data_IF_292435854090
#
_entry.id   IF_292435854090
#
_cell.length_a   1.000
_cell.length_b   1.000
_cell.length_c   1.000
_cell.angle_alpha   90.00
_cell.angle_beta   90.00
_cell.angle_gamma   90.00
#
_symmetry.space_group_name_H-M   'P 1'
#
loop_
_entity.id
_entity.type
_entity.pdbx_description
1 polymer ?
#
# COMPACT_ATOMS: atom_id res chain seq x y z
N UNK A 1 85.54 -29.86 33.95
CA UNK A 1 86.29 -29.50 33.08
C UNK A 1 84.75 -29.77 31.98
N UNK A 2 84.99 -28.35 31.25
CA UNK A 2 84.08 -27.86 29.91
C UNK A 2 82.69 -27.58 30.49
N UNK A 3 81.39 -27.36 29.58
CA UNK A 3 81.58 -25.78 29.35
C UNK A 3 80.16 -25.29 29.46
N UNK A 4 79.96 -23.75 29.88
CA UNK A 4 78.77 -23.38 30.00
C UNK A 4 77.81 -22.95 28.58
N UNK A 5 76.54 -23.11 28.62
CA UNK A 5 75.82 -22.90 27.41
C UNK A 5 74.49 -22.06 28.61
N UNK A 6 74.60 -20.75 28.73
CA UNK A 6 73.72 -19.57 29.37
C UNK A 6 72.71 -19.73 27.87
N UNK A 7 71.50 -20.07 28.08
CA UNK A 7 70.55 -19.95 27.49
C UNK A 7 69.50 -18.79 28.20
N UNK A 8 70.11 -17.34 27.63
CA UNK A 8 68.93 -16.01 28.14
C UNK A 8 67.62 -16.42 27.56
N UNK A 9 66.56 -16.58 28.18
CA UNK A 9 65.15 -16.67 27.83
C UNK A 9 64.58 -15.32 27.87
N UNK A 10 64.49 -14.28 27.01
CA UNK A 10 63.18 -13.02 27.15
C UNK A 10 62.09 -13.28 27.09
N UNK A 11 61.94 -12.75 28.76
CA UNK A 11 60.74 -12.28 29.31
C UNK A 11 59.59 -11.82 28.07
N UNK A 12 58.85 -12.22 27.38
CA UNK A 12 57.88 -11.66 25.98
C UNK A 12 57.07 -11.06 27.56
N UNK A 13 56.49 -10.41 27.64
CA UNK A 13 55.34 -8.83 28.35
C UNK A 13 54.57 -8.97 27.13
N UNK A 14 53.60 -10.11 27.65
CA UNK A 14 52.13 -9.96 26.90
C UNK A 14 51.19 -8.85 27.23
N UNK A 15 51.46 -7.85 26.37
CA UNK A 15 50.75 -6.92 26.80
C UNK A 15 49.44 -7.08 25.99
N UNK A 16 48.46 -7.37 27.00
CA UNK A 16 46.75 -7.55 26.73
C UNK A 16 46.64 -6.22 26.44
N UNK A 17 46.44 -6.31 24.98
CA UNK A 17 45.17 -5.14 24.35
C UNK A 17 43.75 -5.61 24.46
N UNK A 18 42.92 -5.17 25.48
CA UNK A 18 41.37 -5.22 25.87
C UNK A 18 41.24 -4.04 24.93
N UNK A 19 41.14 -4.66 23.35
CA UNK A 19 39.87 -3.53 22.25
C UNK A 19 38.85 -3.39 23.68
N UNK A 20 38.86 -2.87 24.36
CA UNK A 20 37.25 -2.45 24.05
C UNK A 20 36.52 -1.72 22.96
N UNK A 21 35.83 -2.82 22.64
CA UNK A 21 34.47 -2.56 21.82
C UNK A 21 33.70 -1.76 22.46
N UNK A 22 33.83 -0.52 22.16
CA UNK A 22 32.54 0.87 22.52
C UNK A 22 31.88 0.50 21.46
N UNK A 23 30.83 -0.32 21.64
CA UNK A 23 29.55 -0.33 21.13
C UNK A 23 28.99 1.05 20.68
N UNK A 24 29.83 1.87 19.28
CA UNK A 24 29.27 3.01 19.31
C UNK A 24 28.06 2.44 18.54
N UNK A 25 27.00 2.87 19.15
CA UNK A 25 25.63 3.01 18.74
C UNK A 25 25.49 4.01 17.82
N UNK A 26 26.02 4.45 16.91
CA UNK A 26 25.57 5.30 16.07
C UNK A 26 24.48 5.43 15.55
N UNK A 27 23.19 5.16 15.77
CA UNK A 27 22.33 6.39 15.32
C UNK A 27 22.59 7.04 13.77
N UNK A 28 21.82 6.45 12.67
CA UNK A 28 22.29 7.13 11.87
C UNK A 28 22.10 9.06 12.06
N UNK A 29 23.22 9.72 10.86
CA UNK A 29 23.07 10.68 10.84
C UNK A 29 21.62 11.54 10.90
N UNK A 30 21.30 12.45 11.54
CA UNK A 30 19.83 13.18 11.65
C UNK A 30 19.65 14.56 10.83
N UNK A 31 20.75 14.28 9.56
CA UNK A 31 20.70 15.17 8.28
C UNK A 31 19.54 15.55 7.67
N UNK A 32 18.57 14.75 7.39
CA UNK A 32 17.62 14.37 6.52
C UNK A 32 15.82 14.19 7.50
N UNK A 33 15.96 14.97 8.61
CA UNK A 33 14.89 14.94 9.24
C UNK A 33 13.59 15.63 8.06
N UNK A 34 12.30 15.07 8.17
CA UNK A 34 11.40 15.93 7.50
C UNK A 34 10.79 16.63 8.25
N UNK A 35 10.17 17.75 7.97
CA UNK A 35 9.34 18.37 9.08
C UNK A 35 8.48 19.23 8.84
N UNK A 36 7.68 19.61 9.47
CA UNK A 36 6.44 20.60 8.71
C UNK A 36 5.50 19.91 8.04
N UNK A 37 4.99 20.78 7.23
CA UNK A 37 4.09 20.00 5.96
C UNK A 37 4.85 19.71 4.33
N UNK A 38 4.36 18.94 3.99
CA UNK A 38 4.43 18.18 2.57
C UNK A 38 3.06 17.92 1.91
N UNK A 39 2.97 18.20 0.48
CA UNK A 39 1.72 18.18 0.14
C UNK A 39 2.09 17.13 -1.37
N UNK A 40 1.62 16.05 -1.74
CA UNK A 40 1.81 15.26 -2.79
C UNK A 40 0.34 14.94 -3.52
N UNK A 41 0.20 15.06 -4.71
CA UNK A 41 -1.21 14.88 -5.74
C UNK A 41 -1.52 13.37 -5.10
N UNK A 42 -0.44 12.23 -4.48
CA UNK A 42 -0.94 11.09 -4.82
C UNK A 42 -0.45 10.41 -3.88
N UNK A 43 -1.04 9.09 -3.14
CA UNK A 43 -0.45 8.51 -2.29
C UNK A 43 0.37 7.46 -3.06
N UNK A 44 1.73 7.06 -2.53
CA UNK A 44 2.48 5.46 -3.10
C UNK A 44 1.24 4.33 -2.87
N UNK A 45 1.41 3.46 -4.12
CA UNK A 45 1.11 2.18 -4.06
C UNK A 45 1.32 1.14 -2.90
N UNK A 46 0.11 0.53 -1.90
CA UNK A 46 1.16 -0.27 -1.05
C UNK A 46 0.21 -1.63 -1.15
N UNK A 47 0.34 -3.00 -0.64
CA UNK A 47 -0.48 -3.83 -0.63
C UNK A 47 -0.60 -4.76 0.90
N UNK A 48 -0.18 -3.99 1.87
CA UNK A 48 0.29 -4.33 3.22
C UNK A 48 -0.28 -2.97 4.06
N UNK A 49 -0.84 -3.45 5.14
CA UNK A 49 -0.69 -2.02 6.51
C UNK A 49 0.93 -2.01 7.02
N UNK A 50 1.69 -3.03 6.63
CA UNK A 50 2.91 -2.67 7.11
C UNK A 50 3.93 -2.00 6.52
N UNK A 51 3.25 -1.17 5.42
CA UNK A 51 3.59 0.23 4.74
C UNK A 51 3.25 1.61 5.31
N UNK A 52 4.09 2.25 5.86
CA UNK A 52 3.65 3.99 6.34
C UNK A 52 3.69 4.58 5.03
N UNK A 53 1.98 5.27 5.28
CA UNK A 53 1.85 6.06 3.95
C UNK A 53 2.91 7.33 3.53
N UNK A 54 3.20 7.31 1.93
CA UNK A 54 4.09 8.19 1.60
C UNK A 54 3.44 8.95 0.27
N UNK A 55 3.55 9.80 -0.05
CA UNK A 55 3.21 11.04 -0.78
C UNK A 55 4.24 10.86 -2.42
N UNK A 56 3.39 10.49 -3.46
CA UNK A 56 4.09 10.37 -4.99
C UNK A 56 3.83 11.52 -5.66
N UNK A 57 4.44 12.24 -6.65
CA UNK A 57 4.24 13.94 -7.59
C UNK A 57 3.77 14.93 -6.50
N UNK A 58 5.19 15.48 -5.59
CA UNK A 58 5.31 16.39 -4.50
C UNK A 58 4.45 17.65 -5.06
N UNK A 59 4.48 18.52 -4.49
CA UNK A 59 3.48 19.90 -4.63
C UNK A 59 3.89 20.41 -3.84
N UNK A 60 4.17 22.02 -4.76
CA UNK A 60 4.73 23.75 -3.91
C UNK A 60 3.29 23.59 -2.93
N UNK A 61 3.31 24.25 -1.62
CA UNK A 61 2.51 25.00 -1.10
C UNK A 61 1.31 25.65 -1.91
N UNK A 62 2.08 26.84 -2.77
CA UNK A 62 1.09 27.36 -3.52
C UNK A 62 0.09 27.07 -4.68
N UNK A 63 0.92 25.51 -5.14
CA UNK A 63 0.22 24.21 -6.30
C UNK A 63 -1.06 23.49 -5.15
N UNK A 64 -0.63 23.22 -4.04
CA UNK A 64 -1.77 22.91 -3.00
C UNK A 64 -2.88 23.64 -3.12
N UNK A 65 -3.06 24.68 -2.95
CA UNK A 65 -3.92 25.69 -2.70
C UNK A 65 -5.00 25.12 -3.84
N UNK A 66 -4.48 24.96 -5.37
CA UNK A 66 -5.75 24.78 -6.21
C UNK A 66 -6.12 23.28 -6.71
N UNK A 67 -4.99 22.28 -6.63
CA UNK A 67 -4.80 20.57 -6.61
C UNK A 67 -5.38 20.25 -5.21
N UNK A 68 -6.23 19.38 -5.78
CA UNK A 68 -6.41 18.00 -5.11
C UNK A 68 -5.25 17.40 -4.56
N UNK A 69 -4.63 17.42 -3.32
CA UNK A 69 -3.77 16.67 -3.16
C UNK A 69 -3.91 15.92 -1.52
N UNK A 70 -2.52 15.50 -0.64
CA UNK A 70 -2.31 14.17 0.36
C UNK A 70 -1.72 15.22 0.88
N UNK A 71 -1.74 15.99 2.12
CA UNK A 71 -0.80 16.86 3.08
C UNK A 71 -0.85 16.20 4.34
N UNK A 72 0.97 16.15 4.36
CA UNK A 72 1.59 15.11 5.04
C UNK A 72 2.11 16.19 6.19
N UNK A 73 1.95 15.65 7.43
CA UNK A 73 2.52 16.22 8.72
C UNK A 73 3.40 15.89 9.45
N UNK A 74 4.69 16.19 9.64
CA UNK A 74 5.49 15.66 10.28
C UNK A 74 5.79 16.48 11.73
N UNK A 75 5.74 15.36 13.04
CA UNK A 75 6.32 15.82 14.16
C UNK A 75 7.93 16.27 14.11
N UNK A 76 8.56 17.15 15.45
CA UNK A 76 9.96 17.52 15.18
C UNK A 76 10.63 16.47 15.47
N UNK A 77 10.37 15.24 15.46
CA UNK A 77 11.30 14.44 15.54
C UNK A 77 11.73 13.63 13.41
N UNK A 78 10.56 14.21 13.14
CA UNK A 78 10.44 13.55 11.57
C UNK A 78 9.72 13.04 11.45
N UNK A 79 8.39 11.97 12.35
CA UNK A 79 7.83 10.80 12.04
C UNK A 79 6.14 11.60 11.53
N UNK A 80 5.74 10.86 10.74
CA UNK A 80 4.64 10.88 10.17
C UNK A 80 3.49 11.22 11.20
N UNK A 81 3.16 12.49 11.49
CA UNK A 81 1.92 12.77 12.52
C UNK A 81 0.83 13.07 11.72
N UNK A 82 0.05 12.90 10.44
CA UNK A 82 -1.15 13.03 10.16
C UNK A 82 -0.75 12.82 8.24
N UNK A 83 -2.21 12.56 8.29
CA UNK A 83 -2.35 12.25 6.42
C UNK A 83 -3.38 13.17 6.10
N UNK A 84 -3.81 13.99 5.19
CA UNK A 84 -5.23 14.60 5.07
C UNK A 84 -5.55 14.70 3.22
N UNK A 85 -6.67 14.44 2.70
CA UNK A 85 -6.85 14.71 1.87
C UNK A 85 -7.61 15.76 1.49
N UNK A 86 -7.51 16.94 0.30
CA UNK A 86 -7.85 18.31 0.85
C UNK A 86 -7.64 19.31 -0.63
N UNK A 87 -8.26 20.56 -0.83
CA UNK A 87 -7.52 21.31 -1.71
C UNK A 87 -7.45 22.59 -0.65
N UNK A 88 -6.60 23.14 -0.99
CA UNK A 88 -6.18 24.25 -0.18
C UNK A 88 -6.47 24.01 1.39
N UNK A 89 -7.40 24.48 2.00
CA UNK A 89 -7.74 24.61 3.61
C UNK A 89 -9.07 23.41 3.50
N UNK A 90 -9.67 23.37 2.66
CA UNK A 90 -10.62 22.56 2.53
C UNK A 90 -10.73 20.77 2.04
N UNK A 91 -10.91 20.17 3.37
CA UNK A 91 -11.22 18.76 3.68
C UNK A 91 -12.40 17.95 2.59
N UNK A 92 -11.85 17.23 2.15
CA UNK A 92 -12.48 16.38 0.37
C UNK A 92 -12.73 14.69 1.39
N UNK A 93 -13.92 14.73 1.15
CA UNK A 93 -14.43 12.97 1.21
C UNK A 93 -14.86 12.24 0.24
N UNK A 94 -13.62 12.08 -0.84
CA UNK A 94 -13.28 11.30 -2.01
C UNK A 94 -11.94 10.44 -1.91
N UNK A 95 -11.11 10.44 -1.09
CA UNK A 95 -10.12 10.77 -1.18
C UNK A 95 -9.65 8.85 -0.79
N UNK A 96 -8.63 8.27 -1.00
CA UNK A 96 -7.73 6.90 -0.95
C UNK A 96 -7.65 6.94 0.91
N UNK A 97 -8.01 7.15 1.71
CA UNK A 97 -7.65 7.19 3.61
C UNK A 97 -9.17 6.44 3.80
N UNK A 98 -9.29 5.09 3.27
CA UNK A 98 -10.61 4.32 4.23
C UNK A 98 -11.68 5.07 4.18
N UNK A 99 -12.08 5.95 3.73
CA UNK A 99 -13.26 6.67 3.97
C UNK A 99 -13.32 8.12 5.06
N UNK A 100 -11.76 7.85 5.31
CA UNK A 100 -11.91 9.07 6.59
C UNK A 100 -11.25 10.56 5.35
N UNK A 101 -11.13 11.46 6.18
CA UNK A 101 -10.27 12.89 5.46
C UNK A 101 -9.66 13.02 6.14
N UNK A 102 -8.87 12.24 7.24
CA UNK A 102 -7.76 12.53 7.98
C UNK A 102 -7.31 11.60 8.51
N UNK A 103 -6.25 11.19 8.72
CA UNK A 103 -5.85 9.65 9.53
C UNK A 103 -4.87 11.07 10.64
N UNK A 104 -4.41 10.36 11.62
CA UNK A 104 -3.26 10.97 12.55
C UNK A 104 -3.11 9.54 13.18
N UNK A 105 -1.44 10.05 13.46
CA UNK A 105 -0.37 8.89 14.20
C UNK A 105 0.09 9.66 15.12
N UNK A 106 0.15 9.02 16.44
CA UNK A 106 0.74 9.46 17.45
C UNK A 106 1.92 7.80 18.00
N UNK A 107 2.92 8.36 18.84
CA UNK A 107 3.62 7.56 19.28
C UNK A 107 4.28 7.28 20.52
N UNK A 108 3.88 6.85 21.74
CA UNK A 108 4.28 6.78 22.98
C UNK A 108 4.75 4.90 22.84
N UNK A 109 6.24 5.80 23.45
CA UNK A 109 7.76 4.51 23.72
C UNK A 109 7.45 3.72 21.96
N UNK A 110 7.11 2.39 22.08
CA UNK A 110 7.42 1.61 20.98
C UNK A 110 6.03 1.40 19.92
N UNK A 111 5.16 2.00 20.41
CA UNK A 111 3.81 2.41 19.57
C UNK A 111 3.60 3.30 18.58
N UNK A 112 2.98 2.99 17.57
CA UNK A 112 2.64 3.66 16.57
C UNK A 112 1.01 3.88 16.84
N UNK A 113 0.10 4.53 17.21
CA UNK A 113 -1.55 4.32 16.91
C UNK A 113 -1.61 5.39 15.49
N UNK A 114 -2.19 4.57 14.67
CA UNK A 114 -2.99 5.23 13.50
C UNK A 114 -4.73 5.28 13.85
N UNK A 115 -4.99 6.87 13.66
CA UNK A 115 -6.50 6.87 13.73
C UNK A 115 -7.26 7.93 12.55
N UNK A 116 -8.48 7.24 12.51
CA UNK A 116 -9.31 7.91 11.24
C UNK A 116 -10.18 8.78 11.78
N UNK A 117 -10.09 10.22 10.68
CA UNK A 117 -11.05 10.97 11.04
C UNK A 117 -11.87 11.48 9.90
N UNK A 118 -13.25 11.89 10.19
CA UNK A 118 -14.18 12.73 9.17
C UNK A 118 -13.80 13.64 9.58
N UNK A 119 -14.87 14.91 8.39
CA UNK A 119 -15.10 15.97 8.11
C UNK A 119 -15.07 16.87 9.31
N UNK A 120 -16.03 16.81 10.21
CA UNK A 120 -16.08 17.29 11.25
C UNK A 120 -15.16 16.84 12.33
N UNK A 121 -13.56 16.61 12.16
CA UNK A 121 -12.96 16.05 13.34
C UNK A 121 -13.69 15.07 14.06
N UNK A 122 -14.39 14.44 13.61
CA UNK A 122 -14.75 13.03 15.09
C UNK A 122 -14.19 12.13 14.67
N UNK A 123 -13.32 10.87 15.74
CA UNK A 123 -12.78 9.99 15.49
C UNK A 123 -13.78 8.96 14.69
N UNK A 124 -13.69 8.25 13.90
CA UNK A 124 -14.55 7.33 13.30
C UNK A 124 -13.53 5.54 12.91
N UNK A 125 -15.03 4.87 12.30
CA UNK A 125 -14.13 3.71 11.95
C UNK A 125 -13.64 3.74 10.59
N UNK A 126 -12.52 3.15 10.23
CA UNK A 126 -12.60 2.85 8.74
C UNK A 126 -12.08 1.53 8.75
N UNK A 127 -12.92 0.46 7.40
CA UNK A 127 -12.92 -0.56 7.65
C UNK A 127 -13.56 -1.70 8.39
N UNK A 128 -14.24 -1.33 9.37
CA UNK A 128 -14.52 -1.82 10.77
C UNK A 128 -13.41 -1.87 11.42
N UNK A 129 -12.77 -1.18 11.99
CA UNK A 129 -11.13 -1.03 12.82
C UNK A 129 -11.73 0.92 13.25
N UNK A 130 -11.25 1.19 14.34
CA UNK A 130 -11.37 2.48 15.28
C UNK A 130 -9.90 3.03 15.36
N UNK A 131 -9.02 1.54 15.81
CA UNK A 131 -7.67 2.15 15.62
C UNK A 131 -6.97 0.87 15.29
N UNK A 132 -5.60 1.22 14.58
CA UNK A 132 -4.53 0.75 14.10
C UNK A 132 -3.31 0.38 15.16
N UNK A 133 -2.99 -0.11 16.15
CA UNK A 133 -2.17 -0.08 17.00
C UNK A 133 -0.71 -0.61 16.76
N UNK A 134 0.11 -0.03 15.91
CA UNK A 134 1.80 -0.48 15.77
C UNK A 134 2.23 -0.89 17.17
N UNK A 135 3.43 -2.15 16.97
CA UNK A 135 4.37 -1.98 17.58
C UNK A 135 5.97 -1.92 16.80
N UNK A 136 6.30 -0.94 17.32
CA UNK A 136 7.90 -0.60 16.29
C UNK A 136 8.89 -1.19 17.14
N UNK A 137 10.06 -1.57 16.80
CA UNK A 137 11.37 -1.98 17.14
C UNK A 137 12.01 -1.00 17.39
N UNK A 138 13.43 -1.10 17.69
CA UNK A 138 14.25 0.01 17.75
C UNK A 138 15.19 0.48 16.77
N UNK A 139 14.44 0.38 15.27
CA UNK A 139 14.79 1.21 14.26
C UNK A 139 13.78 1.95 13.91
N UNK A 140 12.52 2.02 14.74
CA UNK A 140 11.23 2.59 14.34
C UNK A 140 10.48 1.43 13.37
N UNK A 141 10.89 0.81 12.64
CA UNK A 141 10.40 -0.30 11.57
C UNK A 141 9.12 -1.13 12.49
N UNK A 142 7.84 -1.15 11.52
CA UNK A 142 6.52 -1.88 12.32
C UNK A 142 7.01 -3.37 12.41
N UNK A 143 6.97 -4.20 13.56
CA UNK A 143 6.53 -5.39 13.51
C UNK A 143 5.67 -6.65 13.91
N UNK A 144 4.91 -5.25 14.47
CA UNK A 144 3.03 -5.86 14.42
C UNK A 144 2.21 -5.17 14.34
N UNK A 145 1.02 -5.22 14.56
CA UNK A 145 -0.13 -4.10 14.01
C UNK A 145 -1.28 -5.20 15.11
N UNK A 146 -2.33 -4.39 15.85
CA UNK A 146 -3.72 -4.83 16.08
C UNK A 146 -4.83 -3.84 15.99
N UNK A 147 -5.76 -4.48 15.70
CA UNK A 147 -6.63 -3.59 15.63
C UNK A 147 -8.10 -3.34 16.67
N UNK A 148 -8.13 -2.07 17.05
CA UNK A 148 -8.82 -1.88 18.54
C UNK A 148 -10.51 -1.05 17.36
N UNK A 149 -11.77 -1.82 18.57
CA UNK A 149 -13.28 -0.96 18.22
C UNK A 149 -13.24 0.41 18.88
N UNK A 150 -13.96 1.09 18.87
CA UNK A 150 -14.28 1.98 19.78
C UNK A 150 -14.49 2.29 20.97
N UNK A 151 -14.65 1.01 21.70
CA UNK A 151 -14.86 0.64 22.95
C UNK A 151 -13.53 0.47 23.53
N UNK A 152 -12.52 0.15 22.98
CA UNK A 152 -11.06 0.13 23.06
C UNK A 152 -10.62 -1.85 23.42
N UNK A 153 -11.47 -2.87 22.87
CA UNK A 153 -11.67 -3.62 22.42
C UNK A 153 -11.10 -4.24 21.25
N UNK A 154 -10.15 -5.68 21.43
CA UNK A 154 -9.91 -6.21 20.33
C UNK A 154 -10.95 -6.15 19.20
N UNK A 155 -10.95 -6.35 18.04
CA UNK A 155 -11.49 -6.44 17.08
C UNK A 155 -11.20 -6.75 15.62
N UNK A 156 -11.66 -7.80 14.86
CA UNK A 156 -11.40 -8.30 13.58
C UNK A 156 -12.04 -6.98 12.61
N UNK A 157 -10.95 -7.08 11.22
CA UNK A 157 -11.39 -6.39 10.46
C UNK A 157 -12.31 -7.04 9.17
N UNK A 158 -12.75 -7.06 8.08
CA UNK A 158 -13.81 -7.46 7.10
C UNK A 158 -13.43 -8.99 6.71
N UNK A 159 -12.25 -9.33 6.95
CA UNK A 159 -10.97 -10.34 6.50
C UNK A 159 -11.19 -11.17 7.78
N UNK A 160 -11.52 -11.10 8.93
CA UNK A 160 -11.29 -11.83 9.85
C UNK A 160 -10.03 -11.75 10.98
N UNK A 161 -9.70 -10.60 10.45
CA UNK A 161 -7.76 -10.51 10.82
C UNK A 161 -8.26 -9.81 11.74
N UNK A 162 -7.23 -9.73 13.32
CA UNK A 162 -7.29 -9.37 14.31
C UNK A 162 -5.74 -8.54 14.41
N UNK A 163 -4.72 -9.17 14.65
CA UNK A 163 -3.67 -8.75 14.23
C UNK A 163 -2.71 -9.62 13.39
N UNK A 164 -1.34 -8.25 13.06
CA UNK A 164 -0.47 -8.84 11.68
C UNK A 164 0.64 -8.82 12.88
N UNK A 165 1.72 -9.76 12.25
CA UNK A 165 3.41 -9.62 12.65
C UNK A 165 4.24 -9.57 11.67
N UNK A 166 5.14 -8.62 10.69
CA UNK A 166 5.96 -8.36 10.62
C UNK A 166 7.78 -9.16 10.98
N UNK A 167 8.35 -9.56 9.99
CA UNK A 167 9.85 -9.90 9.93
C UNK A 167 10.40 -9.92 8.88
N UNK A 168 11.81 -9.03 9.13
CA UNK A 168 12.84 -8.87 7.60
C UNK A 168 12.94 -10.29 7.11
N UNK A 169 13.26 -11.29 6.70
CA UNK A 169 14.32 -12.40 6.39
C UNK A 169 15.67 -11.44 6.23
N UNK A 170 16.79 -12.98 6.34
CA UNK A 170 18.16 -12.15 5.81
C UNK A 170 17.98 -11.70 4.04
N UNK A 171 17.54 -12.22 3.59
CA UNK A 171 17.25 -12.27 2.13
C UNK A 171 16.28 -10.74 1.84
N UNK A 172 16.10 -9.93 2.66
CA UNK A 172 15.77 -8.80 2.43
C UNK A 172 13.97 -8.68 2.48
N UNK A 173 13.30 -9.73 2.11
CA UNK A 173 11.97 -10.03 1.77
C UNK A 173 11.13 -9.59 3.60
N UNK A 174 9.97 -8.88 3.42
CA UNK A 174 9.24 -8.84 4.36
C UNK A 174 8.06 -9.75 4.81
N UNK A 175 8.13 -10.80 5.84
CA UNK A 175 7.62 -11.55 6.30
C UNK A 175 6.49 -11.31 6.87
N UNK A 176 5.21 -11.76 6.32
CA UNK A 176 3.83 -11.60 7.34
C UNK A 176 2.79 -12.75 7.33
N UNK A 177 2.44 -12.65 8.88
CA UNK A 177 1.27 -13.49 9.30
C UNK A 177 0.18 -12.74 9.73
N UNK A 178 -0.98 -13.33 9.86
CA UNK A 178 -2.10 -12.63 10.09
C UNK A 178 -2.71 -13.88 11.38
N UNK A 179 -3.22 -13.32 12.31
CA UNK A 179 -4.12 -14.14 13.31
C UNK A 179 -5.68 -13.31 13.50
N UNK A 180 -6.54 -14.23 13.62
CA UNK A 180 -7.67 -13.98 14.02
C UNK A 180 -7.77 -13.47 15.74
N UNK A 181 -8.89 -13.32 16.69
CA UNK A 181 -9.40 -12.98 17.61
C UNK A 181 -8.77 -14.01 19.05
N UNK A 182 -9.06 -15.25 18.23
CA UNK A 182 -9.03 -16.46 18.88
C UNK A 182 -7.18 -17.06 18.61
N UNK A 183 -6.45 -16.42 18.13
CA UNK A 183 -4.99 -16.01 17.90
C UNK A 183 -4.11 -17.42 16.92
N UNK A 184 -5.35 -17.76 16.02
CA UNK A 184 -5.22 -19.11 14.87
C UNK A 184 -5.10 -18.12 13.72
N UNK A 185 -3.67 -18.35 12.79
CA UNK A 185 -3.15 -17.97 11.77
C UNK A 185 -4.34 -17.91 10.82
N UNK A 186 -4.38 -16.63 10.19
CA UNK A 186 -5.51 -16.57 9.28
C UNK A 186 -5.42 -16.19 8.01
N UNK A 187 -5.81 -16.67 6.60
CA UNK A 187 -5.30 -16.10 5.61
C UNK A 187 -5.81 -14.93 5.12
N UNK A 188 -5.41 -14.39 4.09
CA UNK A 188 -5.83 -12.83 3.58
C UNK A 188 -7.08 -13.24 3.19
N UNK A 189 -7.75 -14.11 2.58
CA UNK A 189 -8.98 -14.02 1.96
C UNK A 189 -9.61 -15.42 2.18
N UNK A 190 -10.67 -15.87 2.56
CA UNK A 190 -11.15 -17.54 1.87
C UNK A 190 -11.21 -18.13 0.55
N UNK A 191 -11.66 -17.11 -0.30
CA UNK A 191 -11.82 -17.80 -1.19
C UNK A 191 -10.33 -17.88 -2.57
N UNK A 192 -9.31 -17.04 -1.88
CA UNK A 192 -7.55 -17.58 -2.09
C UNK A 192 -6.98 -17.79 -0.99
N UNK A 193 -7.16 -18.75 -0.48
CA UNK A 193 -5.99 -18.87 0.64
C UNK A 193 -4.38 -18.56 0.51
N UNK A 194 -4.24 -16.96 1.19
CA UNK A 194 -2.59 -16.31 0.93
C UNK A 194 -2.30 -16.74 2.54
N UNK A 195 -1.56 -17.74 3.21
CA UNK A 195 -1.11 -17.97 4.26
C UNK A 195 -0.11 -17.03 5.07
N UNK A 196 1.32 -17.42 4.66
CA UNK A 196 1.95 -16.46 4.49
C UNK A 196 2.44 -15.55 3.44
N UNK A 197 2.38 -14.21 3.36
CA UNK A 197 2.94 -13.40 2.43
C UNK A 197 4.46 -12.85 2.74
N UNK A 198 5.04 -13.17 1.27
CA UNK A 198 6.01 -12.21 1.49
C UNK A 198 6.56 -11.11 0.22
N UNK A 199 7.05 -10.00 1.21
CA UNK A 199 6.91 -8.97 0.15
C UNK A 199 8.21 -8.65 -0.21
N UNK A 200 8.39 -8.29 -1.40
CA UNK A 200 10.09 -7.18 -2.22
C UNK A 200 9.52 -6.04 -2.14
N UNK A 201 10.43 -5.35 -2.37
CA UNK A 201 10.68 -3.92 -2.69
C UNK A 201 12.61 -3.66 -3.22
N UNK A 202 11.62 -2.38 -3.70
CA UNK A 202 12.45 -2.04 -4.92
C UNK A 202 13.66 -1.20 -3.95
N UNK A 203 14.82 -0.38 -4.31
CA UNK A 203 15.62 0.41 -3.83
C UNK A 203 14.95 2.04 -3.40
N UNK A 204 13.92 1.85 -3.99
CA UNK A 204 13.31 3.75 -3.18
C UNK A 204 11.90 3.08 -2.42
N UNK A 205 11.95 1.62 -2.17
CA UNK A 205 10.82 0.94 -1.59
C UNK A 205 9.78 0.93 -2.29
N UNK A 206 9.37 0.78 -3.53
CA UNK A 206 7.92 0.33 -4.02
C UNK A 206 7.80 -0.91 -4.04
N UNK A 207 7.01 -1.82 -3.99
CA UNK A 207 6.89 -2.47 -3.40
C UNK A 207 6.52 -3.52 -4.71
N UNK A 208 7.29 -4.32 -5.04
CA UNK A 208 7.51 -5.30 -6.81
C UNK A 208 6.48 -6.58 -6.54
N UNK A 209 7.14 -7.51 -5.45
CA UNK A 209 6.41 -8.72 -5.73
C UNK A 209 5.30 -8.94 -4.10
N UNK A 210 4.41 -9.58 -4.34
CA UNK A 210 3.65 -10.66 -3.03
C UNK A 210 3.83 -11.51 -3.05
N UNK A 211 4.12 -12.40 -2.70
CA UNK A 211 4.36 -14.52 -2.83
C UNK A 211 3.17 -14.77 -1.45
N UNK A 212 3.01 -15.33 -2.18
CA UNK A 212 1.95 -16.38 -0.73
C UNK A 212 3.33 -18.02 -0.76
N UNK A 213 2.89 -18.59 0.41
CA UNK A 213 3.97 -19.27 1.04
C UNK A 213 3.57 -19.88 2.04
N UNK A 214 3.73 -21.52 1.74
CA UNK A 214 3.41 -22.70 3.01
C UNK A 214 4.06 -23.21 3.13
N UNK A 215 4.63 -23.70 4.43
CA UNK A 215 5.99 -24.34 4.83
C UNK A 215 7.30 -24.06 4.37
N UNK A 216 7.77 -22.62 3.80
CA UNK A 216 8.73 -21.53 3.56
C UNK A 216 8.61 -22.36 2.12
N UNK A 217 7.55 -22.74 1.62
CA UNK A 217 7.68 -22.82 0.18
C UNK A 217 6.46 -22.42 -0.59
N UNK A 218 7.03 -21.09 -1.48
CA UNK A 218 6.25 -21.12 -2.95
C UNK A 218 4.75 -21.95 -3.26
N UNK A 219 3.93 -21.30 -3.00
CA UNK A 219 2.11 -22.05 -2.65
C UNK A 219 1.40 -21.45 -4.04
N UNK A 220 0.75 -22.57 -4.47
CA UNK A 220 -0.32 -21.63 -5.45
C UNK A 220 -1.95 -22.16 -4.51
N UNK A 221 -2.22 -21.04 -4.62
CA UNK A 221 -3.74 -21.54 -4.05
C UNK A 221 -4.87 -21.52 -5.18
N UNK A 222 -5.53 -22.94 -4.93
CA UNK A 222 -6.34 -23.32 -6.28
C UNK A 222 -7.40 -24.01 -5.61
N UNK A 223 -8.25 -22.51 -4.85
CA UNK A 223 -9.72 -22.51 -4.66
C UNK A 223 -10.41 -22.30 -6.14
N UNK A 224 -11.66 -22.70 -6.09
CA UNK A 224 -12.74 -22.45 -7.16
C UNK A 224 -12.55 -21.24 -7.67
N UNK A 225 -12.24 -19.76 -7.68
CA UNK A 225 -12.05 -18.70 -8.00
C UNK A 225 -10.75 -18.32 -8.40
N UNK A 226 -9.79 -18.89 -8.20
CA UNK A 226 -8.07 -19.14 -8.78
C UNK A 226 -7.68 -19.59 -9.94
N UNK A 227 -9.10 -20.01 -10.81
CA UNK A 227 -8.61 -20.59 -12.26
C UNK A 227 -7.88 -21.83 -12.10
N UNK A 228 -7.79 -22.99 -13.05
CA UNK A 228 -7.23 -23.96 -13.14
C UNK A 228 -5.55 -24.14 -12.45
N UNK A 229 -5.27 -23.26 -12.68
CA UNK A 229 -3.49 -23.63 -12.68
C UNK A 229 -2.88 -22.80 -11.13
N UNK A 230 -4.12 -22.05 -10.68
CA UNK A 230 -3.56 -21.45 -9.25
C UNK A 230 -2.79 -19.98 -9.29
N UNK A 231 -3.06 -19.51 -8.12
CA UNK A 231 -2.29 -18.17 -8.00
C UNK A 231 -1.57 -18.15 -6.49
N UNK A 232 -0.45 -17.87 -6.97
CA UNK A 232 1.07 -17.85 -6.41
C UNK A 232 1.32 -16.16 -5.56
N UNK A 233 1.25 -15.26 -6.76
CA UNK A 233 2.52 -14.49 -6.72
C UNK A 233 1.48 -13.47 -7.52
N UNK A 234 2.15 -11.71 -6.57
CA UNK A 234 1.71 -10.94 -7.62
C UNK A 234 2.95 -9.94 -7.83
N UNK A 235 2.69 -9.35 -9.52
CA UNK A 235 4.40 -8.31 -9.35
C UNK A 235 3.70 -7.46 -9.89
N UNK A 236 4.22 -6.25 -9.39
CA UNK A 236 3.92 -5.27 -9.46
C UNK A 236 5.35 -4.21 -10.21
N UNK A 237 5.19 -3.56 -11.48
CA UNK A 237 6.15 -2.76 -11.39
C UNK A 237 5.35 -0.89 -12.30
N UNK A 238 6.25 -0.58 -10.92
CA UNK A 238 6.58 0.81 -10.68
C UNK A 238 7.28 1.63 -12.08
N UNK A 239 7.16 3.11 -12.78
CA UNK A 239 8.28 4.06 -12.65
C UNK A 239 9.12 4.32 -11.79
N UNK A 240 9.95 5.21 -12.25
CA UNK A 240 10.73 5.66 -11.45
C UNK A 240 10.63 7.16 -10.22
N UNK A 241 8.70 7.15 -10.41
CA UNK A 241 8.37 8.17 -9.96
C UNK A 241 7.16 7.26 -8.68
N UNK A 242 7.25 6.48 -8.78
CA UNK A 242 6.54 5.15 -8.30
C UNK A 242 5.04 5.45 -8.73
N UNK A 243 4.55 5.58 -9.63
CA UNK A 243 3.20 5.40 -10.41
C UNK A 243 3.28 3.46 -10.74
N UNK A 244 2.20 2.53 -10.32
CA UNK A 244 1.80 1.22 -10.73
C UNK A 244 1.58 1.51 -11.74
N UNK A 245 2.67 0.82 -12.91
CA UNK A 245 1.93 0.62 -14.41
C UNK A 245 1.60 -0.37 -14.70
N UNK A 246 1.82 -1.82 -13.94
CA UNK A 246 1.39 -2.91 -14.15
C UNK A 246 1.23 -3.71 -13.08
N UNK A 247 0.28 -4.53 -13.16
CA UNK A 247 -0.34 -5.13 -11.82
C UNK A 247 -0.59 -6.80 -12.28
N UNK A 248 0.40 -7.70 -12.10
CA UNK A 248 0.15 -9.33 -12.97
C UNK A 248 -0.08 -10.04 -11.52
N UNK A 249 -1.21 -11.10 -11.64
CA UNK A 249 -1.06 -12.52 -10.84
C UNK A 249 -0.70 -13.51 -11.58
N UNK A 250 0.58 -14.40 -10.91
CA UNK A 250 1.18 -15.48 -11.27
C UNK A 250 0.96 -16.12 -10.49
N UNK A 251 1.32 -18.08 -11.01
CA UNK A 251 1.00 -19.11 -10.45
C UNK A 251 2.69 -19.90 -10.03
N UNK A 252 2.82 -20.48 -9.78
CA UNK A 252 4.30 -20.79 -8.73
C UNK A 252 5.52 -21.06 -10.02
N UNK A 253 5.21 -21.39 -11.26
CA UNK A 253 5.85 -21.26 -12.41
C UNK A 253 5.92 -20.07 -13.11
N UNK A 254 4.89 -19.12 -12.92
CA UNK A 254 5.09 -17.95 -13.79
C UNK A 254 4.38 -17.62 -14.47
N UNK A 255 3.53 -18.48 -15.02
CA UNK A 255 2.08 -18.07 -15.60
C UNK A 255 1.38 -16.91 -15.43
N UNK A 256 0.88 -16.31 -16.02
CA UNK A 256 -0.14 -15.90 -15.97
C UNK A 256 -1.41 -16.45 -15.40
N UNK A 257 -2.05 -15.52 -14.39
CA UNK A 257 -3.16 -16.92 -13.44
C UNK A 257 -4.45 -16.05 -13.41
N UNK A 258 -5.54 -16.16 -13.23
CA UNK A 258 -6.82 -15.29 -13.45
C UNK A 258 -7.04 -15.48 -11.88
N UNK A 259 -7.33 -14.00 -10.93
CA UNK A 259 -7.75 -14.07 -9.83
C UNK A 259 -9.30 -13.86 -9.62
N UNK A 260 -9.76 -13.49 -8.67
CA UNK A 260 -11.64 -13.47 -8.59
C UNK A 260 -11.67 -12.55 -9.75
N UNK A 261 -13.17 -12.88 -10.36
CA UNK A 261 -13.50 -12.12 -11.52
C UNK A 261 -12.75 -12.24 -13.21
N UNK A 262 -11.46 -13.41 -13.00
CA UNK A 262 -11.15 -13.44 -14.30
C UNK A 262 -9.96 -12.61 -14.75
N UNK A 263 -9.51 -11.50 -14.07
CA UNK A 263 -8.40 -11.25 -14.68
C UNK A 263 -7.01 -11.81 -13.93
N UNK A 264 -6.05 -11.56 -14.91
CA UNK A 264 -4.79 -11.98 -14.23
C UNK A 264 -3.76 -10.85 -14.71
N UNK A 265 -3.73 -9.91 -15.16
CA UNK A 265 -3.11 -8.67 -15.46
C UNK A 265 -4.18 -7.52 -15.68
N UNK A 266 -3.50 -6.27 -15.30
CA UNK A 266 -3.68 -5.02 -14.94
C UNK A 266 -2.63 -3.68 -15.82
N UNK A 267 -2.48 -3.67 -16.85
CA UNK A 267 -1.98 -2.05 -17.38
C UNK A 267 -2.43 -0.91 -17.60
N UNK A 268 -1.67 0.05 -16.92
CA UNK A 268 -1.98 1.24 -16.29
C UNK A 268 -1.18 2.65 -17.65
N UNK A 269 -2.15 3.30 -17.96
CA UNK A 269 -1.46 4.15 -18.07
C UNK A 269 -1.72 5.36 -17.67
N UNK A 270 -0.49 6.08 -17.65
CA UNK A 270 -0.09 6.95 -16.32
C UNK A 270 -0.04 8.63 -17.14
N UNK A 271 -0.55 9.86 -16.66
CA UNK A 271 0.07 10.83 -17.21
C UNK A 271 1.22 11.78 -16.13
N UNK A 272 1.94 12.89 -16.71
CA UNK A 272 3.00 13.33 -16.14
C UNK A 272 2.40 13.65 -14.36
N UNK A 273 1.34 13.45 -13.98
CA UNK A 273 1.08 14.14 -12.70
C UNK A 273 0.63 12.50 -11.59
N UNK A 274 1.23 11.47 -12.79
CA UNK A 274 0.82 10.40 -11.89
C UNK A 274 -0.67 10.06 -11.89
N UNK A 275 -1.40 10.85 -12.88
CA UNK A 275 -3.38 10.33 -12.78
C UNK A 275 -2.98 9.40 -13.77
N UNK A 276 -3.97 7.86 -13.33
CA UNK A 276 -4.20 6.71 -14.05
C UNK A 276 -5.02 7.31 -15.49
N UNK A 277 -4.68 7.44 -16.42
CA UNK A 277 -5.64 8.08 -17.51
C UNK A 277 -6.60 6.82 -18.49
N UNK A 278 -5.85 5.59 -18.27
CA UNK A 278 -6.40 4.06 -18.90
C UNK A 278 -6.00 3.21 -17.87
N UNK A 279 -6.79 2.13 -17.66
CA UNK A 279 -6.32 0.75 -17.08
C UNK A 279 -6.81 -0.24 -18.07
N UNK A 280 -5.85 -1.04 -18.57
CA UNK A 280 -6.22 -2.29 -19.61
C UNK A 280 -5.89 -3.47 -18.56
N UNK A 281 -7.43 -4.51 -18.83
CA UNK A 281 -7.29 -5.53 -18.00
C UNK A 281 -7.38 -6.72 -19.06
N UNK A 282 -6.44 -7.65 -18.72
CA UNK A 282 -6.47 -9.31 -19.80
C UNK A 282 -6.48 -10.45 -18.14
N UNK A 283 -7.14 -11.30 -19.33
CA UNK A 283 -6.78 -12.89 -18.50
C UNK A 283 -5.24 -13.57 -18.28
N UNK A 284 -6.00 -14.76 -18.39
CA UNK A 284 -4.39 -15.89 -18.21
C UNK A 284 -3.75 -16.23 -19.42
N UNK A 285 -4.39 -16.20 -20.64
CA UNK A 285 -3.85 -16.40 -21.65
C UNK A 285 -3.37 -15.16 -22.44
N UNK A 286 -2.73 -13.71 -21.56
CA UNK A 286 -2.74 -12.49 -21.69
C UNK A 286 -3.86 -12.27 -23.10
N UNK A 287 -4.99 -12.29 -23.01
CA UNK A 287 -6.10 -11.77 -23.87
C UNK A 287 -7.02 -10.62 -23.11
N UNK A 288 -7.48 -9.41 -23.98
CA UNK A 288 -8.70 -8.83 -23.54
C UNK A 288 -9.29 -9.15 -21.89
N UNK A 289 -9.53 -8.63 -21.51
CA UNK A 289 -10.64 -9.64 -20.43
C UNK A 289 -12.20 -9.10 -20.98
N UNK A 290 -12.65 -10.51 -21.22
CA UNK A 290 -13.89 -10.64 -21.78
C UNK A 290 -15.20 -11.22 -20.77
N UNK A 291 -16.05 -11.15 -21.34
CA UNK A 291 -17.73 -11.68 -20.71
C UNK A 291 -18.46 -10.91 -19.75
N UNK A 292 -18.80 -11.11 -18.80
CA UNK A 292 -19.30 -9.38 -17.61
C UNK A 292 -18.46 -8.73 -17.04
N UNK A 293 -17.47 -8.40 -17.84
CA UNK A 293 -16.33 -7.57 -17.78
C UNK A 293 -16.14 -6.28 -18.37
N UNK A 294 -15.57 -5.15 -17.89
CA UNK A 294 -14.83 -4.08 -18.55
C UNK A 294 -13.06 -4.47 -19.07
N UNK A 295 -12.99 -4.62 -20.42
CA UNK A 295 -12.04 -4.73 -20.36
C UNK A 295 -10.38 -3.42 -20.82
N UNK A 296 -11.14 -2.14 -20.75
CA UNK A 296 -10.53 -0.84 -20.65
C UNK A 296 -11.72 0.01 -19.97
N UNK A 297 -10.95 0.80 -19.56
CA UNK A 297 -11.40 1.79 -18.73
C UNK A 297 -10.43 3.45 -18.79
N UNK A 298 -11.29 4.50 -19.28
CA UNK A 298 -10.28 5.90 -19.41
C UNK A 298 -10.96 6.83 -18.67
N UNK A 299 -10.08 7.49 -17.95
CA UNK A 299 -10.36 8.62 -16.80
C UNK A 299 -9.77 9.89 -17.53
N UNK A 300 -10.72 10.96 -17.08
CA UNK A 300 -10.68 12.29 -17.41
C UNK A 300 -10.50 13.25 -16.30
N UNK A 301 -9.12 14.03 -16.05
CA UNK A 301 -9.48 14.61 -14.61
C UNK A 301 -9.17 16.17 -15.27
N UNK A 302 -10.18 17.17 -14.19
CA UNK A 302 -10.48 18.62 -14.72
C UNK A 302 -8.42 19.33 -14.21
N UNK A 303 -8.40 20.44 -14.01
CA UNK A 303 -7.16 21.20 -13.88
C UNK A 303 -7.01 20.89 -12.35
N UNK A 304 -8.16 20.59 -11.32
CA UNK A 304 -7.50 20.43 -9.61
C UNK A 304 -7.00 19.22 -9.68
N UNK A 305 -6.84 18.14 -11.14
CA UNK A 305 -7.01 16.76 -10.29
C UNK A 305 -8.35 15.99 -10.07
N UNK A 306 -9.12 16.40 -10.10
CA UNK A 306 -10.43 15.89 -9.67
C UNK A 306 -10.97 14.93 -11.21
N UNK A 307 -10.95 13.71 -10.65
CA UNK A 307 -11.73 12.76 -11.87
C UNK A 307 -12.97 13.46 -12.16
N UNK A 308 -12.93 13.66 -13.61
CA UNK A 308 -14.32 14.32 -14.21
C UNK A 308 -15.27 13.14 -14.90
N UNK A 309 -14.48 12.36 -15.27
CA UNK A 309 -15.61 11.41 -16.41
C UNK A 309 -14.72 10.09 -16.14
N UNK A 310 -15.49 8.63 -16.19
CA UNK A 310 -14.68 7.24 -16.11
C UNK A 310 -15.64 6.99 -17.27
N UNK A 311 -15.06 6.28 -18.16
CA UNK A 311 -15.64 5.46 -19.17
C UNK A 311 -15.28 3.85 -19.46
N UNK A 312 -15.89 3.55 -19.73
CA UNK A 312 -15.89 1.98 -19.70
C UNK A 312 -15.98 1.45 -21.51
N UNK A 313 -14.70 1.06 -22.20
CA UNK A 313 -14.40 0.66 -23.38
C UNK A 313 -14.23 -0.56 -23.60
N UNK A 314 -14.27 -0.82 -24.63
CA UNK A 314 -14.34 -2.52 -25.05
C UNK A 314 -12.82 -2.63 -25.54
N UNK A 315 -12.21 -3.44 -26.43
CA UNK A 315 -10.62 -3.70 -26.58
C UNK A 315 -10.46 -2.68 -27.88
N UNK A 316 -11.39 -2.41 -28.60
CA UNK A 316 -11.06 -0.98 -29.72
C UNK A 316 -11.15 0.29 -29.22
N UNK A 317 -11.36 0.42 -27.41
CA UNK A 317 -11.62 1.53 -27.18
C UNK A 317 -12.56 2.48 -28.11
N UNK A 318 -13.66 1.65 -28.22
CA UNK A 318 -15.17 1.92 -28.39
C UNK A 318 -15.80 1.88 -27.02
N UNK A 319 -16.77 3.27 -26.56
CA UNK A 319 -17.94 2.99 -25.80
C UNK A 319 -18.06 1.72 -25.49
N UNK A 320 -18.64 1.05 -24.10
CA UNK A 320 -18.95 0.37 -23.73
C UNK A 320 -20.04 -0.08 -22.36
N UNK A 321 -21.04 -0.52 -22.42
CA UNK A 321 -22.25 -0.84 -21.43
C UNK A 321 -21.39 -1.89 -20.55
N UNK A 322 -21.00 -1.48 -19.30
CA UNK A 322 -20.61 -2.56 -18.66
C UNK A 322 -21.89 -3.28 -18.26
N UNK A 323 -21.60 -4.66 -18.54
CA UNK A 323 -22.50 -5.88 -18.20
C UNK A 323 -23.38 -5.48 -16.98
N UNK A 324 -22.75 -5.46 -15.94
CA UNK A 324 -23.25 -5.95 -15.06
C UNK A 324 -24.34 -4.68 -14.40
N UNK A 325 -24.14 -3.35 -14.74
CA UNK A 325 -24.88 -2.29 -14.42
C UNK A 325 -25.75 -1.32 -15.72
N UNK A 326 -24.97 -1.11 -17.02
CA UNK A 326 -25.51 -0.72 -18.21
C UNK A 326 -24.72 0.50 -18.17
N UNK A 327 -23.77 0.72 -17.69
CA UNK A 327 -23.24 2.34 -17.48
C UNK A 327 -21.94 2.54 -18.33
N UNK A 328 -21.39 2.88 -19.27
CA UNK A 328 -20.87 3.24 -20.25
C UNK A 328 -20.19 4.43 -19.61
N UNK A 329 -20.64 5.05 -19.16
CA UNK A 329 -19.91 6.69 -18.73
C UNK A 329 -20.34 7.06 -17.37
N UNK A 330 -19.71 7.29 -16.64
CA UNK A 330 -19.62 8.01 -15.12
C UNK A 330 -18.90 9.10 -15.09
N UNK A 331 -19.72 10.63 -15.28
CA UNK A 331 -19.33 11.87 -15.08
C UNK A 331 -19.51 12.40 -13.13
N UNK A 332 -18.88 13.30 -13.45
CA UNK A 332 -18.71 13.70 -11.26
C UNK A 332 -18.58 14.95 -11.54
N UNK A 333 -19.43 15.48 -11.05
CA UNK A 333 -19.45 17.23 -10.72
C UNK A 333 -19.25 18.07 -8.93
N UNK A 334 -18.53 18.92 -9.02
CA UNK A 334 -17.91 19.20 -7.81
C UNK A 334 -18.42 20.76 -7.48
N UNK A 335 -18.56 21.25 -6.40
CA UNK A 335 -18.74 22.61 -6.24
C UNK A 335 -17.15 23.28 -6.53
N UNK A 336 -17.40 24.57 -6.45
CA UNK A 336 -16.55 25.75 -6.27
C UNK A 336 -15.07 25.22 -5.24
N UNK A 337 -15.67 24.37 -4.03
CA UNK A 337 -14.36 24.14 -3.22
C UNK A 337 -13.53 22.82 -3.80
N UNK A 338 -14.62 22.02 -4.57
CA UNK A 338 -13.99 20.50 -4.32
C UNK A 338 -14.58 19.60 -4.15
N UNK A 339 -15.93 19.76 -3.25
CA UNK A 339 -16.61 18.86 -3.01
C UNK A 339 -17.48 18.40 -4.28
N UNK A 340 -17.49 17.01 -4.73
CA UNK A 340 -18.50 16.37 -5.13
C UNK A 340 -19.96 16.14 -5.02
N UNK A 341 -20.65 16.87 -5.56
CA UNK A 341 -22.21 17.32 -5.17
C UNK A 341 -23.16 16.66 -6.30
N UNK A 342 -22.30 15.64 -7.16
CA UNK A 342 -23.47 15.05 -8.32
C UNK A 342 -22.32 13.81 -8.80
N UNK A 343 -23.09 12.39 -9.25
CA UNK A 343 -22.67 11.53 -10.02
C UNK A 343 -23.90 10.84 -11.01
N UNK A 344 -23.39 11.32 -12.48
CA UNK A 344 -24.39 11.36 -13.18
C UNK A 344 -23.54 9.90 -14.09
N UNK A 345 -24.64 8.73 -14.36
CA UNK A 345 -24.56 7.47 -15.46
C UNK A 345 -25.09 7.73 -16.27
N UNK A 346 -24.52 7.01 -17.53
CA UNK A 346 -25.39 7.34 -18.60
C UNK A 346 -24.69 5.53 -19.53
N UNK A 347 -25.11 5.07 -20.37
CA UNK A 347 -25.01 4.37 -21.49
C UNK A 347 -24.05 4.95 -22.74
N UNK A 348 -23.61 4.03 -23.09
CA UNK A 348 -22.67 4.08 -24.96
C UNK A 348 -23.48 5.11 -25.35
N UNK A 349 -25.28 5.33 -25.28
CA UNK A 349 -25.50 6.15 -26.26
C UNK A 349 -25.76 7.42 -25.34
N UNK A 350 -25.08 7.89 -24.12
CA UNK A 350 -25.22 8.91 -22.99
C UNK A 350 -26.25 9.22 -22.55
N UNK A 351 -27.30 8.16 -22.78
CA UNK A 351 -28.83 7.95 -22.18
C UNK A 351 -28.84 7.68 -20.91
N UNK A 352 -29.47 8.42 -20.08
CA UNK A 352 -29.20 8.40 -18.32
C UNK A 352 -29.58 6.97 -17.54
N UNK A 353 -28.73 6.00 -17.54
CA UNK A 353 -29.16 4.81 -16.59
C UNK A 353 -29.53 5.40 -15.39
N UNK A 354 -31.00 5.34 -14.69
CA UNK A 354 -31.28 5.18 -13.37
C UNK A 354 -31.38 3.68 -12.73
N UNK A 355 -29.75 3.64 -12.01
CA UNK A 355 -29.24 2.89 -11.12
C UNK A 355 -31.45 2.85 -9.99
N UNK A 356 -31.58 1.73 -10.23
CA UNK A 356 -32.69 1.54 -8.78
C UNK A 356 -32.00 1.29 -7.83
#
# INVERSE_FOLDING_TARGET
>A
MMKQLKLILPVAILARVTVAFQACNQSAPKDNLKSGVEHFRLLQFSETPFDLETGTHQLTAEEAKAINNYKFTYDESGRLASVEYCRGDELLTYGSLGGAVKIVYTYEANQQVKSFFNKAGEQVESGGIYSAVYTLDNNDERTALKFIDKEGNPVENRNNIHRYTWNRLENGLVKELRYNLAEEETVMNPFCPFYELRFDYDSKGYVTNMSNYQADTLYNCTAENCGDIGVSYFKFVNNESGDLLSFSVHNTVGQLSNLYWGWAKRLNTVDQNGYVIETAMYDQDDEYLSGNNVPVTKNIYDEHGALVESWSLDEERSPLNNPNNGVAFTEYRYDNKGNRIETLRFDKDRVAVVTQ
#
